data_IF_262149951500
#
_entry.id   IF_262149951500
#
_cell.length_a   1.000
_cell.length_b   1.000
_cell.length_c   1.000
_cell.angle_alpha   90.00
_cell.angle_beta   90.00
_cell.angle_gamma   90.00
#
_symmetry.space_group_name_H-M   'P 1'
#
loop_
_entity.id
_entity.type
_entity.pdbx_description
1 polymer ?
#
# COMPACT_ATOMS: atom_id res chain seq x y z
N UNK A 1 6.33 11.47 -19.37
CA UNK A 1 6.18 9.81 -19.55
C UNK A 1 5.09 9.89 -18.66
N UNK A 2 3.80 9.47 -19.10
CA UNK A 2 3.00 8.72 -18.10
C UNK A 2 3.39 7.49 -17.59
N UNK A 3 3.77 7.63 -16.45
CA UNK A 3 4.37 5.86 -15.80
C UNK A 3 2.97 5.01 -15.79
N UNK A 4 2.93 4.03 -16.61
CA UNK A 4 1.92 2.88 -16.29
C UNK A 4 1.99 2.23 -15.07
N UNK A 5 1.00 1.95 -14.37
CA UNK A 5 0.85 1.46 -12.92
C UNK A 5 1.93 0.02 -13.23
N UNK A 6 3.01 -0.29 -12.23
CA UNK A 6 3.45 -1.67 -12.09
C UNK A 6 2.45 -2.82 -11.90
N UNK A 7 2.92 -3.69 -12.20
CA UNK A 7 1.67 -5.58 -11.94
C UNK A 7 1.19 -5.39 -10.55
N UNK A 8 2.07 -4.99 -9.55
CA UNK A 8 1.62 -4.88 -7.96
C UNK A 8 0.74 -4.04 -7.90
N UNK A 9 0.77 -2.68 -8.43
CA UNK A 9 -0.46 -1.71 -7.62
C UNK A 9 -1.68 -2.02 -8.91
N UNK A 10 -1.79 -2.95 -9.82
CA UNK A 10 -3.12 -3.38 -10.90
C UNK A 10 -3.57 -4.06 -9.72
N UNK A 11 -2.88 -5.07 -9.22
CA UNK A 11 -3.49 -6.08 -8.10
C UNK A 11 -4.12 -5.33 -6.88
N UNK A 12 -3.30 -3.91 -6.28
CA UNK A 12 -3.93 -3.07 -5.20
C UNK A 12 -4.92 -2.61 -5.69
N UNK A 13 -5.07 -1.78 -6.91
CA UNK A 13 -6.51 -1.33 -7.11
C UNK A 13 -7.85 -1.79 -7.83
N UNK A 14 -7.33 -3.33 -8.40
CA UNK A 14 -8.09 -3.92 -8.64
C UNK A 14 -9.32 -4.80 -6.83
N UNK A 15 -8.15 -4.77 -6.09
CA UNK A 15 -8.67 -4.75 -4.97
C UNK A 15 -9.36 -4.39 -3.94
N UNK A 16 -8.75 -2.90 -4.11
CA UNK A 16 -9.57 -1.99 -3.18
C UNK A 16 -11.22 -1.32 -4.32
N UNK A 17 -11.01 -1.74 -6.03
CA UNK A 17 -12.26 -1.54 -6.65
C UNK A 17 -12.88 -2.67 -6.40
N UNK A 18 -12.87 -4.27 -6.59
CA UNK A 18 -13.93 -4.76 -6.71
C UNK A 18 -14.04 -5.46 -4.86
N UNK A 19 -12.75 -5.53 -3.77
CA UNK A 19 -12.89 -5.96 -2.75
C UNK A 19 -13.86 -4.90 -1.86
N UNK A 20 -12.94 -3.48 -1.74
CA UNK A 20 -13.20 -2.40 -1.21
C UNK A 20 -14.29 -1.58 -1.52
N UNK A 21 -14.98 -2.09 -2.96
CA UNK A 21 -15.96 -1.34 -3.29
C UNK A 21 -15.63 -0.10 -3.51
N UNK A 22 -14.14 0.71 -4.03
CA UNK A 22 -14.20 1.73 -4.31
C UNK A 22 -14.38 2.51 -5.65
N UNK A 23 -14.84 3.49 -5.36
CA UNK A 23 -15.69 4.10 -6.71
C UNK A 23 -14.90 5.05 -7.78
N UNK A 24 -13.55 5.33 -6.52
CA UNK A 24 -12.34 5.92 -7.21
C UNK A 24 -11.35 5.12 -7.01
N UNK A 25 -10.42 4.80 -8.32
CA UNK A 25 -9.24 4.43 -7.77
C UNK A 25 -8.11 5.21 -8.92
N UNK A 26 -7.28 5.47 -8.53
CA UNK A 26 -5.99 6.12 -9.46
C UNK A 26 -4.68 6.00 -8.82
N UNK A 27 -3.91 5.92 -9.77
CA UNK A 27 -2.55 5.46 -9.99
C UNK A 27 -1.38 6.08 -9.79
N UNK A 28 -0.39 5.83 -9.46
CA UNK A 28 1.26 6.91 -9.15
C UNK A 28 0.70 8.34 -9.43
N UNK A 29 -0.20 8.74 -8.63
CA UNK A 29 -0.68 9.91 -7.55
C UNK A 29 0.71 10.89 -7.60
N UNK A 30 1.03 11.94 -8.32
CA UNK A 30 1.93 12.83 -7.77
C UNK A 30 1.09 14.52 -7.90
N UNK A 31 2.14 14.69 -6.78
CA UNK A 31 2.07 16.12 -6.78
C UNK A 31 2.40 17.23 -7.87
N UNK A 32 1.53 18.37 -8.26
CA UNK A 32 1.74 19.18 -8.98
C UNK A 32 2.75 20.58 -8.94
N UNK A 33 3.13 20.64 -8.06
CA UNK A 33 4.32 21.03 -7.33
C UNK A 33 5.12 20.81 -8.01
N UNK A 34 5.90 21.85 -8.64
CA UNK A 34 7.35 21.69 -9.33
C UNK A 34 8.24 21.79 -8.18
N UNK A 35 8.76 20.74 -8.19
CA UNK A 35 10.05 20.35 -7.40
C UNK A 35 9.70 19.33 -6.19
N UNK A 36 8.21 19.02 -6.20
CA UNK A 36 8.04 18.07 -5.74
C UNK A 36 8.20 16.66 -6.11
N UNK A 37 8.67 15.88 -5.75
CA UNK A 37 9.23 14.24 -5.46
C UNK A 37 8.14 13.05 -5.36
N UNK A 38 6.89 13.84 -4.50
CA UNK A 38 5.84 12.60 -3.85
C UNK A 38 5.23 12.13 -5.14
N UNK A 39 5.06 10.91 -4.89
CA UNK A 39 4.41 9.93 -5.62
C UNK A 39 4.05 8.64 -4.79
N UNK A 40 2.37 8.54 -5.10
CA UNK A 40 1.86 7.77 -4.63
C UNK A 40 1.17 6.59 -5.19
N UNK A 41 1.43 5.71 -4.78
CA UNK A 41 1.27 4.17 -6.01
C UNK A 41 -0.20 3.87 -6.06
N UNK A 42 -0.92 3.52 -5.14
CA UNK A 42 -2.90 3.72 -5.49
C UNK A 42 -3.50 4.32 -4.54
N UNK A 43 -4.54 5.14 -5.24
CA UNK A 43 -5.27 5.91 -3.94
C UNK A 43 -6.76 5.55 -4.37
N UNK A 44 -7.37 4.83 -3.59
CA UNK A 44 -9.21 4.59 -3.31
C UNK A 44 -9.58 5.14 -2.26
N UNK A 45 -10.61 5.51 -3.11
CA UNK A 45 -11.91 6.45 -2.36
C UNK A 45 -13.22 5.50 -2.48
N UNK A 46 -13.61 5.14 -1.62
CA UNK A 46 -15.16 4.95 -0.92
C UNK A 46 -15.87 5.57 -0.36
N UNK A 47 -16.80 5.97 -1.30
CA UNK A 47 -18.38 6.44 -0.47
C UNK A 47 -18.96 5.34 0.26
N UNK A 48 -19.52 5.13 0.95
CA UNK A 48 -20.00 3.70 1.94
C UNK A 48 -21.21 4.20 1.74
N UNK A 49 -21.95 2.85 1.85
CA UNK A 49 -23.66 2.97 1.92
C UNK A 49 -24.05 4.28 2.93
N UNK A 50 -23.68 4.31 3.92
CA UNK A 50 -23.84 5.13 4.67
C UNK A 50 -23.61 6.42 5.19
N UNK A 51 -22.69 7.06 3.88
CA UNK A 51 -22.59 8.19 3.29
C UNK A 51 -21.15 8.58 3.72
N UNK A 52 -20.43 8.09 4.56
CA UNK A 52 -19.04 8.17 5.12
C UNK A 52 -18.22 8.33 3.58
N UNK A 53 -16.84 8.67 3.82
CA UNK A 53 -15.78 8.97 2.79
C UNK A 53 -14.58 8.19 3.19
N UNK A 54 -14.12 7.23 2.93
CA UNK A 54 -13.10 6.22 3.01
C UNK A 54 -12.07 6.75 2.17
N UNK A 55 -10.66 7.43 2.49
CA UNK A 55 -9.80 7.61 1.75
C UNK A 55 -8.51 6.52 1.93
N UNK A 56 -8.25 5.23 0.44
CA UNK A 56 -7.71 4.30 0.93
C UNK A 56 -6.02 4.93 0.70
N UNK A 57 -4.71 5.00 0.64
CA UNK A 57 -3.30 4.83 0.57
C UNK A 57 -2.60 4.00 0.53
N UNK A 58 -2.18 3.49 -0.73
CA UNK A 58 -1.56 2.21 -0.64
C UNK A 58 -0.20 2.91 -0.92
N UNK A 59 0.99 1.97 -0.61
CA UNK A 59 2.07 1.99 -0.64
C UNK A 59 2.54 0.72 -1.18
N UNK A 60 3.12 0.08 -2.62
CA UNK A 60 2.93 -1.05 -3.28
C UNK A 60 4.43 -1.53 -3.19
N UNK A 61 4.86 -2.09 -2.38
CA UNK A 61 6.80 -3.15 -3.05
C UNK A 61 6.04 -4.81 -3.43
N UNK A 62 6.54 -4.91 -4.58
CA UNK A 62 6.32 -6.16 -4.93
C UNK A 62 7.37 -7.06 -5.12
N UNK A 63 8.51 -7.03 -4.50
CA UNK A 63 9.63 -7.29 -4.73
C UNK A 63 9.79 -8.89 -4.09
N UNK A 64 9.95 -10.07 -4.45
CA UNK A 64 9.75 -11.57 -4.59
C UNK A 64 10.75 -11.57 -3.25
N UNK A 65 11.58 -11.56 -3.99
CA UNK A 65 12.70 -11.47 -3.12
C UNK A 65 13.44 -11.24 -2.00
N UNK A 66 12.37 -10.00 -1.16
CA UNK A 66 12.41 -9.16 -0.29
C UNK A 66 12.02 -7.62 -0.51
N UNK A 67 11.36 -7.09 1.07
CA UNK A 67 10.93 -5.60 0.91
C UNK A 67 12.81 -5.11 1.77
N UNK A 68 13.31 -4.43 0.73
CA UNK A 68 14.57 -3.80 1.05
C UNK A 68 15.33 -2.83 0.17
N UNK A 69 15.51 -1.52 0.72
CA UNK A 69 16.22 -0.37 0.54
C UNK A 69 17.51 -0.70 0.84
N UNK A 70 18.58 -0.42 -0.02
CA UNK A 70 20.10 -0.16 0.21
C UNK A 70 20.15 1.30 0.72
N UNK A 71 20.70 1.84 1.90
CA UNK A 71 20.96 2.71 2.21
C UNK A 71 21.53 2.72 3.70
N UNK A 72 22.25 4.20 3.86
CA UNK A 72 22.06 4.94 5.25
C UNK A 72 21.51 5.42 5.90
N UNK A 73 20.53 5.13 7.08
CA UNK A 73 19.60 6.23 7.81
C UNK A 73 20.53 7.47 8.22
N UNK A 74 19.49 8.18 7.73
CA UNK A 74 19.99 9.93 8.20
C UNK A 74 19.89 10.46 9.81
N UNK A 75 18.96 9.32 10.76
CA UNK A 75 18.74 9.73 11.89
C UNK A 75 19.07 7.86 12.26
N UNK A 76 19.29 8.22 13.99
CA UNK A 76 19.07 7.02 14.77
C UNK A 76 17.77 6.76 14.91
N UNK A 77 16.70 7.06 14.96
CA UNK A 77 15.52 6.81 14.93
C UNK A 77 15.22 5.26 15.19
N UNK A 78 15.78 4.71 14.23
CA UNK A 78 15.62 3.10 13.94
C UNK A 78 16.54 2.18 14.30
N UNK A 79 17.80 3.06 14.97
CA UNK A 79 18.97 2.73 15.42
C UNK A 79 19.14 0.93 15.75
N UNK A 80 18.14 0.52 16.54
CA UNK A 80 17.62 -0.63 17.34
C UNK A 80 17.72 -1.42 15.99
N UNK A 81 17.18 -1.46 14.91
CA UNK A 81 17.01 -2.54 14.26
C UNK A 81 18.06 -2.93 13.25
N UNK A 82 18.19 -4.46 13.16
CA UNK A 82 18.89 -4.85 12.40
C UNK A 82 20.38 -4.19 11.67
N UNK A 83 20.78 -4.24 10.74
CA UNK A 83 21.69 -3.37 9.39
C UNK A 83 21.09 -2.36 9.25
N UNK A 84 22.17 -1.29 8.69
CA UNK A 84 21.84 0.06 8.42
C UNK A 84 20.86 0.12 7.29
N UNK A 85 20.23 -1.36 6.04
CA UNK A 85 19.21 -1.45 5.06
C UNK A 85 18.33 -1.31 6.27
N UNK A 86 18.21 -2.04 7.01
CA UNK A 86 16.62 -2.23 7.34
C UNK A 86 16.40 -1.08 7.93
N UNK A 87 17.46 -0.27 8.65
CA UNK A 87 16.95 1.24 9.37
C UNK A 87 16.65 2.31 7.99
N UNK A 88 17.25 1.97 7.19
CA UNK A 88 17.06 2.99 6.01
C UNK A 88 15.51 2.72 5.20
N UNK A 89 15.61 1.28 5.26
CA UNK A 89 13.94 0.85 4.85
C UNK A 89 12.69 1.85 5.52
N UNK A 90 13.14 1.23 6.80
CA UNK A 90 12.38 2.11 7.93
C UNK A 90 11.72 3.43 7.78
N UNK A 91 12.78 4.39 7.59
CA UNK A 91 13.20 5.44 7.53
C UNK A 91 12.63 6.16 6.45
N UNK A 92 12.88 5.48 4.79
CA UNK A 92 12.12 5.80 4.28
C UNK A 92 10.64 5.54 3.97
N UNK A 93 10.27 4.42 4.43
CA UNK A 93 8.89 3.91 4.42
C UNK A 93 8.04 5.24 5.52
N UNK A 94 8.63 5.78 6.55
CA UNK A 94 8.30 6.25 7.91
C UNK A 94 7.84 7.91 6.78
N UNK A 95 9.28 8.56 6.05
CA UNK A 95 9.23 9.83 5.72
C UNK A 95 7.56 9.92 4.42
N UNK A 96 7.83 8.40 3.68
CA UNK A 96 7.26 7.88 2.53
C UNK A 96 5.55 8.65 2.65
N UNK A 97 5.23 7.56 4.10
CA UNK A 97 3.79 7.60 4.81
C UNK A 97 3.49 9.07 5.37
N UNK A 98 4.27 9.33 5.57
CA UNK A 98 4.70 11.32 6.68
C UNK A 98 4.22 11.99 5.60
N UNK A 99 4.73 11.90 4.49
CA UNK A 99 4.48 12.76 3.17
C UNK A 99 3.05 12.33 2.54
N UNK A 100 2.57 11.27 2.20
CA UNK A 100 1.29 11.25 1.43
C UNK A 100 0.53 11.55 2.45
N UNK A 101 0.83 11.23 3.54
CA UNK A 101 -0.62 11.60 4.63
C UNK A 101 -0.81 12.96 4.84
N UNK A 102 0.10 13.69 4.79
CA UNK A 102 0.31 15.68 4.28
C UNK A 102 -0.90 15.83 3.53
N UNK A 103 -0.10 15.23 1.96
CA UNK A 103 -0.75 15.36 0.81
C UNK A 103 -2.29 14.80 0.47
N UNK A 104 -2.38 13.72 0.90
CA UNK A 104 -4.24 13.09 0.94
C UNK A 104 -4.83 14.17 1.71
N UNK A 105 -4.80 14.07 2.79
CA UNK A 105 -5.71 14.65 4.05
C UNK A 105 -5.43 15.98 3.26
N UNK A 106 -4.31 16.69 2.22
CA UNK A 106 -5.07 18.41 2.05
C UNK A 106 -5.58 18.36 0.52
N UNK A 107 -5.43 16.80 -0.32
CA UNK A 107 -6.47 16.64 -1.28
C UNK A 107 -8.04 16.10 -0.89
N UNK A 108 -8.39 15.66 -0.10
CA UNK A 108 -9.30 15.01 0.62
C UNK A 108 -9.78 15.97 1.72
N UNK A 109 -9.70 17.05 1.91
CA UNK A 109 -9.82 17.44 3.00
C UNK A 109 -10.77 17.21 3.73
N UNK A 110 -11.92 16.65 3.49
CA UNK A 110 -13.85 16.48 3.66
C UNK A 110 -14.08 14.56 4.13
N UNK A 111 -12.59 14.34 3.80
CA UNK A 111 -13.57 12.58 3.93
C UNK A 111 -13.44 12.43 5.52
N UNK A 112 -14.40 11.39 5.90
CA UNK A 112 -14.56 10.96 7.29
C UNK A 112 -12.91 10.36 7.80
N UNK A 113 -12.68 9.55 6.88
CA UNK A 113 -11.46 8.66 7.61
C UNK A 113 -10.57 8.51 6.35
N UNK A 114 -9.36 8.15 6.79
CA UNK A 114 -8.16 7.86 5.95
C UNK A 114 -7.39 6.56 6.81
N UNK A 115 -6.75 5.41 5.31
CA UNK A 115 -6.60 4.39 5.85
C UNK A 115 -5.50 4.58 4.69
N UNK A 116 -3.95 4.13 5.77
CA UNK A 116 -2.74 3.70 5.22
C UNK A 116 -2.44 2.79 4.75
N UNK A 117 -1.74 2.15 3.84
CA UNK A 117 -1.45 0.34 3.92
C UNK A 117 0.03 0.31 3.07
N UNK A 118 0.35 -0.49 3.57
CA UNK A 118 1.80 -0.74 2.73
C UNK A 118 1.60 -2.44 2.53
N UNK A 119 2.00 -2.70 1.10
CA UNK A 119 1.68 -4.31 0.24
C UNK A 119 2.95 -4.13 0.23
N UNK A 120 3.04 -5.62 0.38
CA UNK A 120 3.97 -6.61 -0.03
C UNK A 120 4.01 -8.18 0.06
N UNK A 121 4.54 -8.87 -0.71
CA UNK A 121 4.45 -10.37 -0.63
C UNK A 121 5.39 -10.97 -0.19
N UNK A 122 6.02 -10.53 0.45
CA UNK A 122 7.51 -10.96 1.01
C UNK A 122 8.26 -9.74 1.84
N UNK A 123 8.00 -10.14 3.05
CA UNK A 123 9.16 -9.47 4.51
C UNK A 123 9.74 -10.52 4.95
N UNK A 124 10.90 -10.61 5.07
CA UNK A 124 11.78 -11.42 5.54
C UNK A 124 11.82 -10.76 7.22
N UNK A 125 12.22 -11.86 8.40
CA UNK A 125 12.12 -11.93 9.61
C UNK A 125 11.17 -12.55 10.34
N UNK A 126 11.35 -12.00 11.97
CA UNK A 126 10.00 -12.69 12.70
C UNK A 126 9.38 -10.82 13.22
N UNK A 127 8.38 -11.14 13.32
CA UNK A 127 7.63 -9.70 14.43
C UNK A 127 8.33 -9.30 15.74
N UNK A 128 8.93 -10.76 15.98
CA UNK A 128 9.38 -10.70 17.57
C UNK A 128 10.91 -10.20 17.94
N UNK A 129 11.62 -9.70 16.54
CA UNK A 129 12.95 -9.47 16.18
C UNK A 129 13.01 -8.31 15.83
N UNK A 130 14.28 -7.46 16.67
CA UNK A 130 14.78 -6.36 15.73
C UNK A 130 15.43 -6.29 14.71
N UNK A 131 14.55 -7.00 13.09
CA UNK A 131 15.30 -6.82 12.32
C UNK A 131 13.86 -5.66 11.37
N UNK A 132 13.47 -5.75 10.19
CA UNK A 132 12.92 -4.83 9.26
C UNK A 132 11.32 -5.58 9.42
N UNK A 133 11.31 -6.60 10.04
CA UNK A 133 9.28 -7.21 9.94
C UNK A 133 9.03 -6.47 11.49
N UNK A 134 10.01 -6.88 12.61
CA UNK A 134 9.59 -5.91 14.18
C UNK A 134 9.75 -4.26 13.28
N UNK A 135 10.50 -4.23 12.95
CA UNK A 135 10.35 -2.59 12.78
C UNK A 135 9.61 -2.19 12.14
N UNK A 136 8.70 -2.61 10.65
CA UNK A 136 7.53 -2.12 9.96
C UNK A 136 6.39 -2.12 11.00
N UNK A 137 6.16 -3.51 12.38
CA UNK A 137 4.88 -3.23 13.44
C UNK A 137 5.08 -2.45 14.20
N UNK A 138 6.81 -1.70 14.65
CA UNK A 138 6.74 -0.74 15.79
C UNK A 138 6.55 0.17 14.65
N UNK A 139 7.17 0.70 13.48
CA UNK A 139 6.40 1.46 12.69
C UNK A 139 5.38 1.85 12.17
N UNK A 140 4.56 1.00 12.26
CA UNK A 140 2.96 1.73 12.09
C UNK A 140 2.56 1.62 13.51
N UNK A 141 2.83 0.91 14.38
CA UNK A 141 2.01 1.47 15.87
C UNK A 141 2.69 2.98 16.49
N UNK A 142 3.62 3.38 16.19
CA UNK A 142 4.54 5.01 16.55
C UNK A 142 3.64 5.61 15.19
N UNK A 143 3.25 5.22 13.82
CA UNK A 143 2.05 6.07 13.08
C UNK A 143 1.59 6.21 13.69
N UNK A 144 0.16 5.23 13.85
CA UNK A 144 -0.78 5.42 14.48
C UNK A 144 -0.70 6.22 15.72
N UNK A 145 -0.08 6.34 16.79
CA UNK A 145 0.44 7.08 18.03
C UNK A 145 0.74 8.46 17.94
N UNK A 146 1.47 8.75 16.52
CA UNK A 146 1.86 10.00 16.59
C UNK A 146 1.00 10.75 15.55
N UNK A 147 0.29 9.95 14.68
CA UNK A 147 -0.77 10.59 13.94
C UNK A 147 -2.51 10.67 13.59
N UNK A 148 -2.62 9.95 14.93
CA UNK A 148 -3.75 9.29 15.10
C UNK A 148 -4.95 8.23 13.43
N UNK A 149 -3.60 8.15 12.96
CA UNK A 149 -4.17 7.50 11.66
C UNK A 149 -3.33 6.19 11.45
N UNK A 150 -3.99 5.26 11.17
CA UNK A 150 -3.70 3.61 10.63
C UNK A 150 -3.03 3.30 9.79
N UNK A 151 -2.05 2.59 9.95
CA UNK A 151 -1.03 2.28 8.78
C UNK A 151 -1.38 0.62 8.92
N UNK A 152 -1.66 0.00 7.64
CA UNK A 152 -2.41 -1.26 8.15
C UNK A 152 -1.23 -2.02 7.26
N UNK A 153 -0.81 -3.19 7.29
CA UNK A 153 0.61 -3.80 6.86
C UNK A 153 -0.11 -5.01 6.21
N UNK A 154 -0.10 -5.10 4.81
CA UNK A 154 -0.70 -6.15 4.17
C UNK A 154 0.42 -6.57 3.47
N UNK A 155 1.12 -7.27 4.29
CA UNK A 155 2.25 -8.32 4.42
C UNK A 155 2.12 -9.85 4.29
N UNK A 156 3.13 -10.28 3.66
CA UNK A 156 3.22 -12.07 3.94
C UNK A 156 1.84 -12.53 3.75
N UNK A 157 1.46 -13.56 4.72
CA UNK A 157 -0.09 -13.79 4.70
C UNK A 157 -1.21 -13.24 4.60
N UNK A 158 -0.97 -12.27 4.96
CA UNK A 158 -2.00 -10.75 5.03
C UNK A 158 -2.42 -10.72 3.37
N UNK A 159 -0.89 -10.43 2.87
CA UNK A 159 -0.56 -10.39 1.30
C UNK A 159 -1.53 -11.19 0.43
N UNK A 160 -1.12 -12.78 1.40
CA UNK A 160 -1.65 -14.07 0.52
C UNK A 160 -3.23 -14.02 0.28
N UNK A 161 -3.92 -13.66 1.77
CA UNK A 161 -4.65 -13.99 1.99
C UNK A 161 -6.15 -13.01 0.78
N UNK A 162 -5.19 -11.48 1.07
CA UNK A 162 -5.77 -10.28 -0.11
C UNK A 162 -6.22 -10.62 -1.42
N UNK A 163 -5.02 -11.22 -1.86
CA UNK A 163 -4.84 -11.64 -3.16
C UNK A 163 -5.68 -13.12 -3.47
N UNK A 164 -5.31 -14.12 -2.53
CA UNK A 164 -6.63 -15.16 -2.43
C UNK A 164 -8.52 -14.64 -2.83
N UNK A 165 -8.68 -13.75 -2.11
CA UNK A 165 -9.69 -13.29 -1.81
C UNK A 165 -10.00 -12.59 -3.25
N UNK A 166 -9.35 -11.92 -3.78
CA UNK A 166 -9.47 -11.53 -5.32
C UNK A 166 -9.50 -12.47 -6.61
N UNK A 167 -8.86 -13.19 -6.64
CA UNK A 167 -8.74 -14.78 -7.52
C UNK A 167 -10.38 -15.33 -7.37
N UNK A 168 -10.60 -15.47 -5.52
CA UNK A 168 -11.72 -15.94 -5.45
C UNK A 168 -12.94 -15.14 -6.50
N UNK A 169 -13.13 -14.00 -6.42
CA UNK A 169 -13.83 -12.95 -6.97
C UNK A 169 -13.84 -12.89 -7.91
N UNK A 170 -12.68 -13.43 -8.73
CA UNK A 170 -12.20 -13.73 -10.13
C UNK A 170 -13.10 -14.68 -10.93
N UNK A 171 -13.19 -16.33 -10.42
CA UNK A 171 -13.51 -17.19 -10.71
C UNK A 171 -14.97 -17.25 -10.77
N UNK A 172 -15.64 -16.08 -9.89
CA UNK A 172 -17.48 -16.03 -9.89
C UNK A 172 -17.72 -15.71 -11.06
N UNK A 173 -17.04 -14.82 -11.83
CA UNK A 173 -17.73 -13.75 -12.99
C UNK A 173 -16.52 -13.63 -14.10
N UNK A 174 -17.27 -13.21 -15.39
CA UNK A 174 -17.09 -13.02 -15.93
C UNK A 174 -17.33 -11.81 -16.67
N UNK A 175 -17.67 -10.78 -16.12
CA UNK A 175 -18.24 -9.31 -16.30
C UNK A 175 -16.36 -8.78 -16.07
N UNK A 176 -16.34 -7.74 -17.11
CA UNK A 176 -14.77 -7.10 -17.76
C UNK A 176 -15.34 -5.71 -16.43
N UNK A 177 -15.02 -5.36 -15.44
CA UNK A 177 -14.70 -3.97 -14.60
C UNK A 177 -13.57 -3.27 -14.91
N UNK A 178 -13.29 -3.28 -16.30
CA UNK A 178 -12.07 -2.54 -16.57
C UNK A 178 -10.95 -2.24 -15.93
N UNK A 179 -10.50 -3.62 -14.80
CA UNK A 179 -9.64 -3.53 -14.31
C UNK A 179 -8.75 -4.25 -14.57
N UNK A 180 -7.32 -3.54 -15.28
CA UNK A 180 -6.60 -4.38 -15.77
C UNK A 180 -5.77 -6.09 -14.89
N UNK A 181 -5.39 -5.50 -13.76
CA UNK A 181 -5.34 -6.60 -12.56
C UNK A 181 -5.87 -7.70 -12.76
N UNK A 182 -7.15 -7.85 -12.54
CA UNK A 182 -8.22 -8.07 -12.24
C UNK A 182 -9.16 -9.14 -13.39
N UNK A 183 -8.40 -8.54 -14.43
CA UNK A 183 -8.92 -9.19 -15.54
C UNK A 183 -7.75 -10.33 -15.99
N UNK A 184 -6.55 -10.01 -15.80
CA UNK A 184 -5.53 -10.91 -16.00
C UNK A 184 -5.90 -12.23 -15.22
N UNK A 185 -6.63 -11.99 -13.44
CA UNK A 185 -6.88 -13.32 -12.76
C UNK A 185 -8.31 -13.70 -13.23
N UNK A 186 -8.93 -13.16 -13.48
CA UNK A 186 -10.22 -13.41 -14.90
C UNK A 186 -9.35 -15.03 -15.79
N UNK A 187 -8.95 -14.43 -16.74
CA UNK A 187 -8.32 -14.98 -17.71
C UNK A 187 -7.64 -16.47 -17.30
N UNK A 188 -6.94 -16.26 -16.08
CA UNK A 188 -6.19 -17.38 -15.53
C UNK A 188 -7.08 -18.28 -14.87
N UNK A 189 -8.16 -17.94 -14.31
CA UNK A 189 -9.32 -18.93 -13.25
C UNK A 189 -10.56 -19.68 -14.26
N UNK A 190 -10.64 -19.21 -15.78
CA UNK A 190 -11.37 -19.46 -16.65
C UNK A 190 -10.83 -20.13 -17.95
N UNK A 191 -9.44 -20.17 -17.87
CA UNK A 191 -8.58 -21.19 -19.25
C UNK A 191 -8.93 -22.71 -19.35
N UNK A 192 -8.94 -23.47 -20.02
CA UNK A 192 -9.21 -24.91 -20.27
C UNK A 192 -8.39 -25.93 -20.46
#
# INVERSE_FOLDING_TARGET
MTNQPESGELLVGSYLRLIEHCELVTYNQRSQTEGDQLEIDVIGVDNTETGEQIVYTCEVVTHIDGLHYSGTPDSDRWAKYGNSDYQHTLERLWQKFSSDRAYVMELFDSADSYVFQLWSPVVRGNRDEQYLLGGLYDLADEFEAETGTELDLIINETYTEKVEELQARAAETEKDYGELGFRILQILEHMR
#
